data_IF_647296033363
#
_entry.id   IF_647296033363
#
_cell.length_a   1.000
_cell.length_b   1.000
_cell.length_c   1.000
_cell.angle_alpha   90.00
_cell.angle_beta   90.00
_cell.angle_gamma   90.00
#
_symmetry.space_group_name_H-M   'P 1'
#
loop_
_entity.id
_entity.type
_entity.pdbx_description
1 polymer ?
#
# COMPACT_ATOMS: atom_id res chain seq x y z
N UNK A 1 -60.85 -14.79 1.15
CA UNK A 1 -59.69 -13.57 1.79
C UNK A 1 -58.70 -13.94 1.64
N UNK A 2 -58.17 -13.90 0.00
CA UNK A 2 -56.40 -13.78 0.21
C UNK A 2 -56.01 -12.41 -0.81
N UNK A 3 -55.27 -11.78 0.22
CA UNK A 3 -54.78 -10.14 -0.02
C UNK A 3 -53.65 -10.52 -1.18
N UNK A 4 -53.39 -10.16 -2.21
CA UNK A 4 -52.09 -9.79 -3.10
C UNK A 4 -50.73 -9.99 -2.47
N UNK A 5 -49.63 -10.66 -2.38
CA UNK A 5 -48.56 -9.72 -2.27
C UNK A 5 -47.93 -8.82 -3.07
N UNK A 6 -48.31 -7.36 -2.50
CA UNK A 6 -47.67 -6.35 -2.70
C UNK A 6 -45.70 -6.42 -2.59
N UNK A 7 -45.01 -7.36 -3.62
CA UNK A 7 -43.95 -7.65 -3.35
C UNK A 7 -43.38 -6.40 -3.41
N UNK A 8 -42.23 -5.93 -2.74
CA UNK A 8 -41.24 -5.68 -2.87
C UNK A 8 -40.81 -3.63 -3.47
N UNK A 9 -41.08 -2.70 -2.50
CA UNK A 9 -40.97 -1.52 -3.04
C UNK A 9 -39.48 -1.52 -4.47
N UNK A 10 -39.79 -1.72 -5.42
CA UNK A 10 -39.15 -1.08 -6.49
C UNK A 10 -38.62 0.44 -6.31
N UNK A 11 -38.28 0.82 -5.42
CA UNK A 11 -36.78 1.49 -6.80
C UNK A 11 -36.41 1.26 -7.41
N UNK A 12 -36.47 2.22 -8.55
CA UNK A 12 -35.73 1.72 -10.06
C UNK A 12 -34.50 1.31 -9.53
N UNK A 13 -33.82 0.34 -9.46
CA UNK A 13 -32.85 -0.25 -9.56
C UNK A 13 -32.52 0.56 -10.99
N UNK A 14 -31.41 1.67 -11.05
CA UNK A 14 -31.22 3.09 -11.61
C UNK A 14 -30.33 2.25 -12.20
N UNK A 15 -30.76 1.72 -13.54
CA UNK A 15 -29.90 0.59 -14.71
C UNK A 15 -28.34 1.53 -15.30
N UNK A 16 -27.58 0.88 -14.19
CA UNK A 16 -26.29 1.89 -13.89
C UNK A 16 -25.87 1.84 -16.22
N UNK A 17 -26.09 3.03 -16.54
CA UNK A 17 -25.92 3.17 -17.61
C UNK A 17 -24.52 2.43 -18.15
N UNK A 18 -24.81 1.50 -19.20
CA UNK A 18 -23.63 0.60 -19.88
C UNK A 18 -22.35 1.30 -19.57
N UNK A 19 -22.33 2.45 -20.27
CA UNK A 19 -20.84 3.55 -19.89
C UNK A 19 -20.54 3.52 -18.76
N UNK A 20 -20.98 4.02 -17.60
CA UNK A 20 -20.79 4.01 -16.05
C UNK A 20 -20.62 2.26 -15.33
N UNK A 21 -21.50 1.19 -16.06
CA UNK A 21 -20.56 -0.03 -15.93
C UNK A 21 -19.24 0.01 -16.34
N UNK A 22 -19.02 0.23 -17.45
CA UNK A 22 -17.55 -0.12 -18.02
C UNK A 22 -16.51 0.67 -17.25
N UNK A 23 -17.08 2.26 -17.53
CA UNK A 23 -16.39 2.63 -16.52
C UNK A 23 -15.52 2.26 -14.84
N UNK A 24 -16.70 1.58 -13.94
CA UNK A 24 -16.41 1.01 -12.72
C UNK A 24 -16.05 -0.17 -13.41
N UNK A 25 -15.56 -0.95 -14.37
CA UNK A 25 -15.29 -2.18 -14.96
C UNK A 25 -13.60 -1.99 -14.77
N UNK A 26 -13.08 -0.86 -15.82
CA UNK A 26 -12.17 -0.31 -16.13
C UNK A 26 -11.15 -0.12 -14.73
N UNK A 27 -11.80 0.72 -13.64
CA UNK A 27 -11.48 1.51 -12.42
C UNK A 27 -10.91 0.22 -11.53
N UNK A 28 -12.22 -0.36 -11.28
CA UNK A 28 -11.79 -1.87 -10.79
C UNK A 28 -10.80 -2.85 -11.04
N UNK A 29 -10.21 -2.78 -12.22
CA UNK A 29 -9.60 -3.35 -12.55
C UNK A 29 -7.94 -2.97 -13.08
N UNK A 30 -7.92 -1.74 -12.59
CA UNK A 30 -6.97 -1.07 -12.08
C UNK A 30 -6.37 -0.97 -10.96
N UNK A 31 -7.03 -0.57 -9.91
CA UNK A 31 -7.01 -0.89 -8.80
C UNK A 31 -6.60 -2.67 -8.59
N UNK A 32 -7.29 -3.63 -8.60
CA UNK A 32 -7.05 -4.83 -8.49
C UNK A 32 -5.40 -5.11 -8.86
N UNK A 33 -5.31 -4.77 -10.15
CA UNK A 33 -3.86 -4.96 -10.33
C UNK A 33 -2.43 -3.97 -9.63
N UNK A 34 -3.35 -2.61 -9.40
CA UNK A 34 -2.23 -1.58 -8.06
C UNK A 34 -1.78 -2.66 -6.98
N UNK A 35 -3.10 -2.96 -6.40
CA UNK A 35 -3.04 -3.85 -5.05
C UNK A 35 -2.04 -5.26 -5.19
N UNK A 36 -2.43 -6.21 -6.04
CA UNK A 36 -1.27 -6.92 -6.44
C UNK A 36 0.32 -6.41 -6.42
N UNK A 37 0.38 -5.22 -7.35
CA UNK A 37 2.22 -4.41 -7.52
C UNK A 37 2.15 -3.96 -5.60
N UNK A 38 1.26 -3.64 -5.02
CA UNK A 38 1.49 -3.11 -3.82
C UNK A 38 1.89 -4.06 -2.95
N UNK A 39 1.40 -5.01 -2.86
CA UNK A 39 1.59 -6.08 -1.89
C UNK A 39 2.73 -6.87 -2.31
N UNK A 40 3.25 -7.29 -3.52
CA UNK A 40 4.82 -7.54 -3.70
C UNK A 40 5.59 -6.71 -3.40
N UNK A 41 5.36 -5.17 -3.39
CA UNK A 41 6.09 -4.10 -2.93
C UNK A 41 6.37 -3.91 -1.29
N UNK A 42 5.45 -4.37 -0.98
CA UNK A 42 5.17 -4.06 0.27
C UNK A 42 5.65 -5.64 1.36
N UNK A 43 6.24 -7.02 0.42
CA UNK A 43 6.59 -7.76 1.10
C UNK A 43 8.59 -7.64 0.83
N UNK A 44 8.65 -7.36 0.00
CA UNK A 44 10.14 -6.42 -0.52
C UNK A 44 10.69 -5.72 0.32
N UNK A 45 9.99 -4.97 0.27
CA UNK A 45 9.68 -4.11 1.65
C UNK A 45 10.20 -4.57 3.06
N UNK A 46 9.23 -5.13 3.41
CA UNK A 46 9.63 -5.59 4.55
C UNK A 46 10.59 -6.90 5.14
N UNK A 47 10.78 -7.01 3.91
CA UNK A 47 12.36 -8.61 3.33
C UNK A 47 13.36 -7.45 3.86
N UNK A 48 13.24 -6.54 2.91
CA UNK A 48 14.62 -5.41 2.87
C UNK A 48 14.65 -5.16 4.40
N UNK A 49 13.54 -4.45 4.90
CA UNK A 49 13.20 -3.95 6.57
C UNK A 49 14.19 -5.49 7.88
N UNK A 50 13.79 -6.39 7.40
CA UNK A 50 14.42 -7.54 8.30
C UNK A 50 15.78 -8.04 8.11
N UNK A 51 15.71 -7.50 7.16
CA UNK A 51 17.81 -8.14 6.10
C UNK A 51 18.42 -6.54 7.05
N UNK A 52 17.61 -5.30 6.87
CA UNK A 52 18.43 -4.21 7.64
C UNK A 52 18.97 -4.46 9.22
N UNK A 53 18.05 -5.01 9.96
CA UNK A 53 17.65 -5.15 11.18
C UNK A 53 18.43 -6.39 11.87
N UNK A 54 18.83 -7.27 10.53
CA UNK A 54 19.67 -8.16 11.17
C UNK A 54 21.16 -7.81 11.04
N UNK A 55 21.74 -6.94 10.31
CA UNK A 55 22.66 -6.43 9.83
C UNK A 55 23.17 -4.99 11.14
N UNK A 56 22.01 -4.17 11.65
CA UNK A 56 22.43 -2.85 12.52
C UNK A 56 22.99 -4.23 13.69
N UNK A 57 23.75 -3.41 14.09
CA UNK A 57 23.99 -3.73 16.01
C UNK A 57 23.17 -2.85 16.74
N UNK A 58 23.37 -3.19 18.04
CA UNK A 58 22.71 -2.54 18.96
C UNK A 58 23.24 -0.91 19.00
N UNK A 59 22.28 -0.38 18.85
CA UNK A 59 22.34 1.47 19.08
C UNK A 59 23.65 1.96 17.91
N UNK A 60 23.31 1.62 16.83
CA UNK A 60 24.58 2.54 15.51
C UNK A 60 23.61 4.23 14.95
N UNK A 61 24.85 4.66 14.38
CA UNK A 61 24.93 6.04 13.95
C UNK A 61 25.70 5.98 12.51
N UNK A 62 25.25 5.82 11.28
CA UNK A 62 26.02 5.97 10.45
C UNK A 62 25.80 6.76 9.27
N UNK A 63 26.30 6.97 8.28
CA UNK A 63 26.18 7.29 6.87
C UNK A 63 26.31 6.60 5.98
N UNK A 64 25.28 6.51 4.83
CA UNK A 64 25.33 5.81 3.86
C UNK A 64 25.60 6.28 2.51
N UNK A 65 26.09 5.99 1.23
CA UNK A 65 25.27 7.09 0.17
C UNK A 65 25.12 5.62 -0.46
N UNK A 66 23.64 6.49 -1.63
CA UNK A 66 22.85 5.35 -2.48
C UNK A 66 22.43 5.93 -3.29
N UNK A 67 22.57 5.71 -5.03
CA UNK A 67 21.86 6.62 -5.76
C UNK A 67 21.98 8.27 -5.56
N UNK A 68 23.26 8.03 -5.69
CA UNK A 68 24.39 9.65 -5.28
C UNK A 68 23.64 10.42 -4.19
N UNK A 69 23.15 10.01 -3.07
CA UNK A 69 22.11 10.73 -2.00
C UNK A 69 23.02 10.22 -1.06
N UNK A 70 22.88 11.08 -0.22
CA UNK A 70 23.85 10.56 1.46
C UNK A 70 22.38 10.58 2.43
N UNK A 71 22.66 9.19 3.36
CA UNK A 71 21.31 9.06 4.11
C UNK A 71 22.27 8.99 5.44
N UNK A 72 21.11 9.53 6.80
CA UNK A 72 21.76 8.85 8.04
C UNK A 72 21.05 7.73 8.24
N UNK A 73 21.65 6.84 8.89
CA UNK A 73 20.69 5.02 9.21
C UNK A 73 21.14 5.67 11.02
N UNK A 74 19.84 5.66 11.97
CA UNK A 74 20.04 5.51 12.86
C UNK A 74 19.36 4.17 13.72
N UNK A 75 20.14 3.22 14.43
CA UNK A 75 18.85 2.20 15.02
C UNK A 75 19.12 2.06 16.13
N UNK A 76 18.09 2.14 17.07
CA UNK A 76 17.78 2.02 18.41
C UNK A 76 18.15 0.24 18.98
N UNK A 77 18.28 0.23 20.55
CA UNK A 77 19.09 -0.93 21.34
C UNK A 77 17.12 -1.91 20.87
N UNK A 78 16.11 -1.89 20.23
CA UNK A 78 14.92 -2.78 20.31
C UNK A 78 15.14 -2.72 18.90
N UNK A 79 16.27 -2.91 18.04
CA UNK A 79 15.95 -2.92 16.97
C UNK A 79 15.22 -1.89 15.39
N UNK A 80 14.62 -1.32 16.19
CA UNK A 80 14.17 0.15 15.47
C UNK A 80 15.37 0.74 15.00
N UNK A 81 15.14 0.99 13.66
CA UNK A 81 15.66 1.80 12.85
C UNK A 81 14.85 2.91 11.71
N UNK A 82 16.05 4.19 11.69
CA UNK A 82 15.29 5.40 10.88
C UNK A 82 16.64 5.58 9.70
N UNK A 83 15.89 5.70 8.71
CA UNK A 83 16.60 5.99 7.47
C UNK A 83 15.93 7.86 7.26
N UNK A 84 16.95 8.99 7.14
CA UNK A 84 17.00 10.32 6.55
C UNK A 84 18.00 10.34 5.82
N UNK A 85 17.40 10.76 4.64
CA UNK A 85 18.40 11.46 3.57
C UNK A 85 18.40 12.62 4.03
N UNK A 86 19.78 13.23 4.06
CA UNK A 86 20.75 14.10 4.88
C UNK A 86 21.25 15.20 3.36
N UNK A 87 21.61 16.29 3.35
CA UNK A 87 21.86 16.97 2.54
C UNK A 87 23.29 17.30 3.23
N UNK A 88 24.92 16.76 1.81
CA UNK A 88 25.92 17.11 2.70
C UNK A 88 26.48 18.25 1.97
N UNK A 89 27.76 18.82 2.70
CA UNK A 89 27.22 20.47 2.30
C UNK A 89 28.68 19.83 0.92
#
# INVERSE_FOLDING_TARGET
>A
MHTPINAITGEPMKQLDIERRVALSLAVGRYLRSTERLHEASQEFTGACKSLRQQLCNAERFVVQSDFKHYLVSSDRHGNFDVEQIQTL
#
